data_IF_961255615509
#
_entry.id   IF_961255615509
#
_cell.length_a   1.000
_cell.length_b   1.000
_cell.length_c   1.000
_cell.angle_alpha   90.00
_cell.angle_beta   90.00
_cell.angle_gamma   90.00
#
_symmetry.space_group_name_H-M   'P 1'
#
loop_
_entity.id
_entity.type
_entity.pdbx_description
1 polymer ?
#
# COMPACT_ATOMS: atom_id res chain seq x y z
N UNK A 1 0.79 14.78 -5.33
CA UNK A 1 -0.18 15.80 -5.83
C UNK A 1 -1.75 14.72 -6.48
N UNK A 2 -1.49 13.34 -6.95
CA UNK A 2 -2.94 12.66 -7.11
C UNK A 2 -3.64 12.92 -8.03
N UNK A 3 -3.22 13.48 -9.02
CA UNK A 3 -3.89 14.79 -10.72
C UNK A 3 -5.12 13.23 -11.15
N UNK A 4 -4.92 12.23 -11.19
CA UNK A 4 -5.79 10.86 -11.74
C UNK A 4 -6.33 10.50 -10.56
N UNK A 5 -6.65 10.78 -8.88
CA UNK A 5 -7.32 10.41 -8.03
C UNK A 5 -6.27 9.57 -6.87
N UNK A 6 -7.27 9.18 -5.90
CA UNK A 6 -6.08 8.34 -5.13
C UNK A 6 -6.29 6.71 -5.37
N UNK A 7 -5.67 5.99 -4.62
CA UNK A 7 -5.58 4.94 -5.10
C UNK A 7 -6.36 3.90 -5.62
N UNK A 8 -7.52 3.92 -4.62
CA UNK A 8 -8.82 3.20 -5.17
C UNK A 8 -9.51 3.66 -6.79
N UNK A 9 -9.35 4.82 -6.89
CA UNK A 9 -9.89 5.14 -8.34
C UNK A 9 -8.42 5.03 -9.29
N UNK A 10 -7.51 5.08 -9.06
CA UNK A 10 -6.50 4.63 -9.97
C UNK A 10 -6.38 3.05 -10.50
N UNK A 11 -7.12 2.46 -9.29
CA UNK A 11 -7.22 1.12 -9.77
C UNK A 11 -8.87 0.31 -10.38
N UNK A 12 -9.92 1.35 -9.95
CA UNK A 12 -10.80 1.28 -10.66
C UNK A 12 -10.71 1.46 -12.25
N UNK A 13 -9.96 2.53 -12.54
CA UNK A 13 -9.68 3.43 -13.69
C UNK A 13 -8.64 2.54 -14.59
N UNK A 14 -7.65 2.02 -14.31
CA UNK A 14 -7.47 0.88 -14.88
C UNK A 14 -8.11 -0.58 -14.91
N UNK A 15 -9.02 -0.80 -14.13
CA UNK A 15 -9.83 -2.21 -14.50
C UNK A 15 -10.74 -1.23 -15.84
N UNK A 16 -11.24 -0.53 -15.75
CA UNK A 16 -12.14 0.21 -16.38
C UNK A 16 -11.51 0.22 -18.24
N UNK A 17 -9.89 0.44 -18.32
CA UNK A 17 -9.31 1.09 -19.04
C UNK A 17 -9.35 2.39 -19.45
N UNK A 18 -9.72 3.43 -18.23
CA UNK A 18 -9.58 4.90 -18.73
C UNK A 18 -8.16 5.15 -17.73
N UNK A 19 -7.49 4.44 -17.02
CA UNK A 19 -5.84 4.64 -17.03
C UNK A 19 -5.10 2.85 -17.74
N UNK A 20 -4.22 3.25 -18.37
CA UNK A 20 -3.32 2.22 -18.97
C UNK A 20 -2.62 1.61 -17.69
N UNK A 21 -2.07 1.82 -16.61
CA UNK A 21 -0.85 1.76 -16.06
C UNK A 21 -1.14 2.10 -14.52
N UNK A 22 -0.95 1.15 -13.63
CA UNK A 22 -1.26 1.65 -12.42
C UNK A 22 -0.43 1.67 -11.08
N UNK A 23 0.07 2.39 -10.12
CA UNK A 23 0.69 1.50 -8.91
C UNK A 23 0.07 2.40 -8.00
N UNK A 24 -0.08 1.03 -6.86
CA UNK A 24 -0.47 1.21 -5.48
C UNK A 24 -1.17 0.14 -4.33
N UNK A 25 -1.55 0.69 -2.91
CA UNK A 25 -1.41 -0.38 -2.31
C UNK A 25 -2.98 -0.76 -1.91
N UNK A 26 -3.55 -0.21 -3.00
CA UNK A 26 -5.43 -0.49 -2.51
C UNK A 26 -5.24 -1.61 -3.79
N UNK A 27 -5.57 -2.85 -3.61
CA UNK A 27 -5.55 -3.95 -3.73
C UNK A 27 -7.52 -4.66 -4.21
N UNK A 28 -8.17 -3.85 -3.64
CA UNK A 28 -9.69 -4.53 -3.89
C UNK A 28 -10.46 -4.53 -4.96
N UNK A 29 -10.45 -3.65 -6.24
CA UNK A 29 -10.49 -3.84 -7.67
C UNK A 29 -9.98 -4.41 -8.29
N UNK A 30 -8.39 -5.14 -8.00
CA UNK A 30 -7.36 -5.89 -8.83
C UNK A 30 -8.01 -7.35 -7.70
N UNK A 31 -7.58 -7.74 -6.61
CA UNK A 31 -8.04 -8.70 -6.07
C UNK A 31 -7.59 -8.61 -4.80
N UNK A 32 -8.70 -8.79 -3.53
CA UNK A 32 -8.66 -8.77 -2.15
C UNK A 32 -7.45 -9.60 -1.76
N UNK A 33 -7.16 -10.69 -2.27
CA UNK A 33 -6.13 -11.57 -1.78
C UNK A 33 -4.95 -11.29 -1.64
N UNK A 34 -4.35 -10.29 -2.27
CA UNK A 34 -3.45 -9.43 -2.34
C UNK A 34 -2.73 -8.87 -1.23
N UNK A 35 -4.18 -8.77 -0.40
CA UNK A 35 -3.93 -7.85 1.32
C UNK A 35 -3.02 -8.82 2.02
N UNK A 36 -2.82 -9.76 1.68
CA UNK A 36 -2.03 -11.03 2.09
C UNK A 36 -0.74 -10.75 2.95
N UNK A 37 0.07 -9.78 1.96
CA UNK A 37 1.45 -9.87 2.80
C UNK A 37 1.25 -8.77 3.55
N UNK A 38 -0.06 -8.23 3.89
CA UNK A 38 -0.37 -6.82 4.87
C UNK A 38 -0.54 -8.01 6.16
N UNK A 39 -0.29 -9.12 6.41
CA UNK A 39 -0.72 -9.68 8.13
C UNK A 39 0.37 -9.00 8.80
N UNK A 40 0.26 -9.12 10.38
CA UNK A 40 1.18 -8.17 11.08
C UNK A 40 2.17 -9.16 11.35
N UNK A 41 3.24 -8.42 11.52
CA UNK A 41 4.30 -9.33 11.97
C UNK A 41 5.22 -10.60 10.76
N UNK A 42 4.28 -11.04 9.78
CA UNK A 42 4.33 -11.51 8.53
C UNK A 42 5.60 -11.94 8.38
N UNK A 43 6.50 -10.53 8.16
CA UNK A 43 7.88 -10.71 7.30
C UNK A 43 9.25 -9.70 8.86
N UNK A 44 9.98 -10.85 8.84
CA UNK A 44 10.91 -10.39 9.90
C UNK A 44 12.06 -9.50 9.31
N UNK A 45 11.90 -9.76 8.17
CA UNK A 45 13.56 -8.34 7.12
C UNK A 45 12.56 -8.24 5.83
N UNK A 46 13.62 -7.35 5.19
CA UNK A 46 13.42 -7.67 3.60
C UNK A 46 13.90 -8.37 2.58
N UNK A 47 14.68 -9.04 3.20
CA UNK A 47 15.52 -10.39 2.94
C UNK A 47 14.35 -11.96 2.89
N UNK A 48 13.24 -11.96 4.02
CA UNK A 48 12.32 -12.81 4.05
C UNK A 48 10.87 -12.13 2.69
N UNK A 49 10.98 -11.06 3.00
CA UNK A 49 9.92 -10.50 2.45
C UNK A 49 10.24 -10.50 0.54
N UNK A 50 11.69 -10.89 -0.09
CA UNK A 50 12.65 -10.60 -1.49
C UNK A 50 12.13 -12.18 -1.26
N UNK A 51 12.73 -12.93 -0.46
CA UNK A 51 12.61 -14.08 -0.92
C UNK A 51 10.91 -14.68 -0.92
N UNK A 52 10.08 -14.17 -0.46
CA UNK A 52 8.27 -14.70 -0.38
C UNK A 52 7.79 -14.01 -1.91
N UNK A 53 8.38 -12.98 -2.21
CA UNK A 53 8.05 -12.51 -4.03
C UNK A 53 8.52 -13.07 -4.88
N UNK A 54 10.15 -13.48 -4.45
CA UNK A 54 10.91 -13.81 -5.60
C UNK A 54 10.44 -15.92 -5.69
N UNK A 55 9.46 -16.23 -4.55
CA UNK A 55 9.27 -17.47 -4.36
C UNK A 55 7.69 -17.82 -5.11
N UNK A 56 7.63 -19.14 -5.34
CA UNK A 56 6.40 -19.93 -5.51
C UNK A 56 5.45 -18.98 -5.57
N UNK A 57 4.78 -18.38 -4.13
CA UNK A 57 4.00 -17.92 -3.62
C UNK A 57 3.72 -16.45 -4.13
N UNK A 58 4.85 -15.86 -4.34
CA UNK A 58 4.77 -14.41 -5.18
C UNK A 58 4.45 -14.43 -6.40
N UNK A 59 5.14 -15.76 -6.96
CA UNK A 59 4.52 -16.17 -8.85
C UNK A 59 3.21 -16.30 -8.46
N UNK A 60 2.66 -16.85 -7.82
CA UNK A 60 1.24 -17.08 -8.05
C UNK A 60 0.44 -16.17 -7.28
N UNK A 61 1.13 -14.49 -6.84
CA UNK A 61 0.28 -13.50 -6.42
C UNK A 61 0.31 -12.83 -7.67
N UNK A 62 1.15 -12.81 -8.74
CA UNK A 62 1.31 -12.17 -9.97
C UNK A 62 0.24 -12.73 -10.72
N UNK A 63 -0.50 -13.84 -10.78
CA UNK A 63 -1.60 -14.22 -11.39
C UNK A 63 -2.62 -13.79 -11.15
N UNK A 64 -2.90 -12.99 -10.31
CA UNK A 64 -4.41 -12.58 -9.53
C UNK A 64 -4.65 -11.11 -10.32
N UNK A 65 -6.14 -10.79 -10.35
CA UNK A 65 -6.89 -10.02 -11.23
C UNK A 65 -7.12 -10.42 -12.49
N UNK A 66 -6.20 -10.89 -13.43
CA UNK A 66 -6.27 -11.51 -14.14
C UNK A 66 -7.65 -11.66 -15.53
N UNK A 67 -8.46 -12.73 -13.96
CA UNK A 67 -9.76 -13.02 -14.62
C UNK A 67 -11.07 -11.34 -14.40
N UNK A 68 -10.19 -10.04 -14.12
CA UNK A 68 -10.66 -9.52 -14.18
C UNK A 68 -10.23 -7.83 -14.49
N UNK A 69 -9.26 -8.32 -15.24
CA UNK A 69 -8.86 -7.48 -16.41
C UNK A 69 -7.82 -6.54 -15.87
N UNK A 70 -6.90 -7.32 -14.70
CA UNK A 70 -5.65 -6.55 -14.62
C UNK A 70 -3.88 -7.96 -15.13
N UNK A 71 -3.08 -6.79 -15.23
CA UNK A 71 -1.77 -7.82 -15.02
C UNK A 71 -1.29 -6.94 -14.22
N UNK A 72 -0.96 -8.26 -13.24
CA UNK A 72 0.80 -7.46 -12.39
C UNK A 72 1.88 -7.10 -13.02
N UNK A 73 2.44 -6.30 -12.71
CA UNK A 73 3.63 -5.92 -13.50
C UNK A 73 4.62 -6.61 -12.40
N UNK A 74 4.57 -6.29 -11.18
CA UNK A 74 5.55 -6.80 -9.98
C UNK A 74 5.31 -5.94 -8.77
N UNK A 75 5.73 -5.74 -7.53
CA UNK A 75 5.77 -5.59 -6.45
C UNK A 75 6.59 -4.67 -5.77
N UNK A 76 6.25 -3.51 -5.58
CA UNK A 76 7.56 -2.35 -5.33
C UNK A 76 7.49 -2.40 -3.69
N UNK A 77 8.38 -2.27 -3.23
CA UNK A 77 8.94 -2.63 -1.90
C UNK A 77 8.45 -0.90 -1.27
N UNK A 78 7.51 -0.94 -0.20
CA UNK A 78 6.57 0.64 -0.10
C UNK A 78 7.41 0.73 1.27
N UNK A 79 7.88 -0.55 1.89
CA UNK A 79 9.02 -0.32 3.30
C UNK A 79 7.60 -1.01 4.30
N UNK A 80 8.38 -1.24 5.58
CA UNK A 80 7.56 -1.39 6.69
C UNK A 80 6.99 -0.44 7.33
N UNK A 81 5.75 -0.41 8.07
CA UNK A 81 4.66 0.51 8.53
C UNK A 81 5.36 0.85 9.92
N UNK A 82 5.04 1.95 10.72
CA UNK A 82 5.16 3.12 11.31
C UNK A 82 4.18 3.17 12.62
N UNK A 83 4.52 3.84 13.20
CA UNK A 83 3.31 4.98 14.21
C UNK A 83 3.57 6.14 14.13
N UNK A 84 2.98 6.95 13.33
CA UNK A 84 2.93 8.48 13.71
C UNK A 84 1.94 9.73 14.44
N UNK A 85 2.00 10.41 15.57
CA UNK A 85 0.94 10.55 16.42
C UNK A 85 1.06 11.85 16.52
N UNK A 86 0.13 12.60 17.18
CA UNK A 86 0.78 14.18 17.94
C UNK A 86 0.41 14.03 19.08
N UNK A 87 1.26 14.55 19.18
CA UNK A 87 1.62 14.82 21.40
C UNK A 87 2.14 14.01 21.50
N UNK A 88 1.89 12.72 21.74
CA UNK A 88 2.11 11.41 22.85
C UNK A 88 2.73 10.54 21.68
N UNK A 89 3.88 10.02 21.89
CA UNK A 89 4.35 8.86 21.01
C UNK A 89 3.75 7.70 21.65
N UNK A 90 3.78 6.60 20.70
CA UNK A 90 2.98 5.22 20.63
C UNK A 90 4.13 4.24 20.68
N UNK A 91 4.57 3.99 21.96
CA UNK A 91 5.39 2.66 22.37
C UNK A 91 5.12 1.27 23.10
N UNK A 92 3.92 1.39 23.24
CA UNK A 92 3.52 0.08 23.38
C UNK A 92 1.65 -0.17 23.10
N UNK A 93 1.44 -1.10 22.41
CA UNK A 93 0.00 -1.72 22.30
C UNK A 93 -1.59 -0.71 23.10
N UNK A 94 -1.19 -0.69 24.60
CA UNK A 94 -1.82 -0.09 25.86
C UNK A 94 -2.19 1.63 24.83
N UNK A 95 -1.19 2.25 24.38
CA UNK A 95 -1.27 3.20 23.73
C UNK A 95 -2.04 3.68 22.60
N UNK A 96 -2.82 2.30 22.18
CA UNK A 96 -3.85 2.79 20.57
C UNK A 96 -5.20 2.34 21.60
N UNK A 97 -5.00 1.85 22.29
CA UNK A 97 -6.86 1.85 22.88
C UNK A 97 -7.40 3.12 23.13
N UNK A 98 -8.48 3.50 22.41
CA UNK A 98 -9.37 4.36 22.40
C UNK A 98 -8.66 5.68 21.22
N UNK A 99 -7.34 5.78 21.00
CA UNK A 99 -6.83 6.27 19.80
C UNK A 99 -7.83 6.14 18.44
N UNK A 100 -7.92 7.65 18.21
CA UNK A 100 -8.57 7.86 16.49
C UNK A 100 -6.96 7.55 15.37
N UNK A 101 -7.21 6.43 14.85
CA UNK A 101 -5.86 6.08 13.84
C UNK A 101 -6.79 6.29 12.73
N UNK A 102 -6.24 6.92 11.59
CA UNK A 102 -6.07 6.73 10.36
C UNK A 102 -5.60 5.36 9.72
N UNK A 103 -6.18 4.76 8.96
CA UNK A 103 -5.62 3.42 8.19
C UNK A 103 -5.82 3.96 6.62
N UNK A 104 -5.07 3.39 5.76
CA UNK A 104 -5.17 3.06 3.89
C UNK A 104 -6.27 2.42 3.82
N UNK A 105 -6.57 2.33 2.80
CA UNK A 105 -8.28 1.67 2.28
C UNK A 105 -7.74 0.32 2.61
N UNK A 106 -7.11 -0.54 3.48
CA UNK A 106 -6.39 -1.87 3.48
C UNK A 106 -7.45 -2.63 4.59
N UNK A 107 -8.38 -3.16 4.21
CA UNK A 107 -9.44 -4.21 5.46
C UNK A 107 -8.50 -4.88 6.56
N UNK A 108 -7.08 -5.48 5.98
CA UNK A 108 -5.89 -6.14 7.27
C UNK A 108 -5.70 -5.15 8.11
N UNK A 109 -4.94 -3.97 7.53
CA UNK A 109 -4.83 -3.06 8.42
C UNK A 109 -5.96 -2.54 9.57
N UNK A 110 -6.68 -2.23 8.86
CA UNK A 110 -8.18 -1.47 9.91
C UNK A 110 -8.41 -2.69 10.91
N UNK A 111 -8.84 -3.64 10.35
CA UNK A 111 -8.82 -4.84 11.25
C UNK A 111 -7.97 -5.23 12.28
N UNK A 112 -7.01 -4.87 12.13
CA UNK A 112 -5.64 -4.91 12.92
C UNK A 112 -5.54 -3.85 14.07
N UNK A 113 -5.77 -2.49 13.48
CA UNK A 113 -5.56 -1.47 14.63
C UNK A 113 -7.19 -1.78 15.68
N UNK A 114 -8.42 -1.76 14.99
CA UNK A 114 -9.35 -2.47 15.95
C UNK A 114 -9.00 -3.26 16.96
N UNK A 115 -8.22 -4.52 16.35
CA UNK A 115 -8.04 -5.62 17.26
C UNK A 115 -7.47 -4.85 18.71
N UNK A 116 -5.83 -4.01 18.43
CA UNK A 116 -5.26 -3.52 19.16
C UNK A 116 -6.35 -2.35 19.97
N UNK A 117 -7.53 -1.98 20.11
CA UNK A 117 -8.43 -0.91 20.74
C UNK A 117 -8.64 0.29 20.13
N UNK A 118 -8.08 0.40 19.07
CA UNK A 118 -7.80 1.93 18.33
C UNK A 118 -9.33 2.15 17.49
N UNK A 119 -9.72 2.96 17.73
CA UNK A 119 -10.77 3.96 16.82
C UNK A 119 -10.25 4.17 15.50
N UNK A 120 -10.29 2.97 14.52
CA UNK A 120 -9.70 3.68 13.27
C UNK A 120 -10.40 3.89 12.26
N UNK A 121 -10.55 4.74 11.39
CA UNK A 121 -10.99 4.90 10.14
C UNK A 121 -9.98 5.01 9.27
N UNK A 122 -10.75 4.45 7.80
CA UNK A 122 -10.07 4.24 6.55
C UNK A 122 -10.33 5.52 6.23
N UNK A 123 -9.45 6.41 5.49
CA UNK A 123 -9.05 7.57 5.15
C UNK A 123 -8.09 7.83 3.58
N UNK A 124 -8.75 8.08 2.77
CA UNK A 124 -7.66 7.79 1.10
C UNK A 124 -6.23 9.07 1.41
N UNK A 125 -4.84 8.65 0.71
CA UNK A 125 -4.10 9.12 0.85
C UNK A 125 -4.12 10.61 0.90
N UNK A 126 -4.62 11.36 -0.18
CA UNK A 126 -4.79 12.83 -0.32
C UNK A 126 -5.25 13.53 0.78
N UNK A 127 -5.52 12.83 1.91
CA UNK A 127 -6.48 13.47 2.83
C UNK A 127 -6.18 13.29 4.40
N UNK A 128 -5.00 12.82 4.27
CA UNK A 128 -4.01 12.27 5.93
C UNK A 128 -3.89 13.85 6.45
N UNK A 129 -2.96 14.67 5.44
CA UNK A 129 -2.37 15.83 6.36
C UNK A 129 -3.49 16.76 6.77
N UNK A 130 -4.83 16.67 6.24
CA UNK A 130 -5.48 17.73 6.47
C UNK A 130 -6.37 17.07 7.67
N UNK A 131 -6.53 15.51 7.84
CA UNK A 131 -7.34 15.18 8.55
C UNK A 131 -6.41 15.04 9.70
N UNK A 132 -5.03 15.07 10.09
CA UNK A 132 -4.07 15.42 11.16
C UNK A 132 -4.15 16.62 11.35
N UNK A 133 -4.19 17.62 10.77
CA UNK A 133 -3.94 19.26 10.74
C UNK A 133 -5.59 19.41 11.85
N UNK A 134 -6.63 18.83 10.73
CA UNK A 134 -7.62 19.29 11.91
C UNK A 134 -8.38 18.29 12.72
N UNK A 135 -7.34 17.53 13.41
CA UNK A 135 -7.41 16.61 14.68
C UNK A 135 -8.81 15.67 14.41
N UNK A 136 -9.27 15.26 12.83
CA UNK A 136 -10.13 13.84 13.05
C UNK A 136 -9.80 12.80 13.52
N UNK A 137 -8.53 12.52 12.96
CA UNK A 137 -7.82 11.59 13.59
C UNK A 137 -6.44 12.36 14.39
N UNK A 138 -5.75 11.64 15.44
CA UNK A 138 -4.46 11.84 15.85
C UNK A 138 -3.07 10.99 15.86
N UNK A 139 -3.44 9.91 14.74
CA UNK A 139 -2.67 9.15 14.53
C UNK A 139 -2.73 8.39 13.33
N UNK A 140 -1.39 8.28 12.37
CA UNK A 140 -1.34 7.04 11.66
C UNK A 140 -0.24 6.16 11.53
N UNK A 141 -0.36 5.31 10.50
CA UNK A 141 0.24 3.88 10.37
C UNK A 141 1.41 4.22 9.37
N UNK A 142 2.39 4.76 9.05
CA UNK A 142 3.13 5.44 7.50
C UNK A 142 4.26 4.64 7.47
N UNK A 143 4.84 4.17 6.50
CA UNK A 143 5.63 3.90 6.21
C UNK A 143 7.03 5.26 5.99
N UNK A 144 8.19 5.09 6.54
CA UNK A 144 8.56 6.45 6.58
C UNK A 144 9.16 7.28 5.70
N UNK A 145 9.30 6.56 4.43
CA UNK A 145 8.65 7.40 3.33
C UNK A 145 8.36 8.07 2.66
N UNK A 146 5.97 7.84 2.95
CA UNK A 146 5.10 8.67 2.82
C UNK A 146 5.00 9.51 4.25
N UNK A 147 5.65 9.31 5.63
CA UNK A 147 5.75 10.26 6.43
C UNK A 147 6.59 11.30 5.97
N UNK A 148 7.65 11.29 5.53
CA UNK A 148 8.68 12.28 5.55
C UNK A 148 8.48 13.24 4.03
N UNK A 149 7.87 12.64 2.59
CA UNK A 149 7.53 12.91 1.51
C UNK A 149 6.26 13.71 1.58
N UNK A 150 5.15 13.65 2.73
CA UNK A 150 3.92 13.98 2.48
C UNK A 150 3.88 14.71 3.98
N UNK A 151 5.09 15.14 4.41
CA UNK A 151 5.39 16.26 5.47
C UNK A 151 4.29 15.94 6.58
N UNK A 152 3.90 14.64 7.21
CA UNK A 152 2.86 14.71 8.23
C UNK A 152 3.93 14.91 9.35
N UNK A 153 5.06 14.33 9.72
CA UNK A 153 5.43 15.25 10.67
C UNK A 153 5.54 16.91 11.17
N UNK A 154 5.05 17.50 10.13
CA UNK A 154 4.32 18.88 10.52
C UNK A 154 3.23 19.06 11.47
N UNK A 155 2.71 17.48 11.19
CA UNK A 155 1.08 17.48 11.83
C UNK A 155 0.96 16.26 12.98
N UNK A 156 1.66 14.97 12.78
CA UNK A 156 2.04 13.94 13.43
C UNK A 156 4.03 14.33 14.01
N UNK A 157 3.69 14.58 15.29
CA UNK A 157 5.33 15.16 15.64
C UNK A 157 6.29 13.73 16.27
N UNK A 158 5.59 12.84 16.37
CA UNK A 158 5.74 11.38 17.11
C UNK A 158 6.10 10.38 16.03
N UNK A 159 7.22 9.96 15.92
CA UNK A 159 7.37 8.77 14.99
C UNK A 159 7.84 7.66 16.02
N UNK A 160 7.28 6.83 16.19
CA UNK A 160 7.34 5.38 16.63
C UNK A 160 7.81 4.21 15.90
N UNK A 161 9.07 3.46 15.44
CA UNK A 161 9.24 2.46 15.05
C UNK A 161 9.13 1.37 15.28
N UNK A 162 7.99 0.66 14.78
CA UNK A 162 7.13 -0.56 15.04
C UNK A 162 7.23 -1.31 14.32
N UNK A 163 7.85 -1.54 12.83
CA UNK A 163 7.78 -2.34 11.87
C UNK A 163 6.85 -3.72 12.01
N UNK A 164 5.82 -3.24 12.11
CA UNK A 164 4.51 -4.34 12.18
C UNK A 164 4.09 -4.70 11.34
N UNK A 165 3.87 -4.22 10.35
CA UNK A 165 3.41 -4.73 8.95
C UNK A 165 4.26 -4.73 7.94
N UNK A 166 4.03 -5.23 6.86
CA UNK A 166 4.74 -4.39 5.48
C UNK A 166 3.66 -4.58 4.20
N UNK A 167 4.07 -3.80 3.36
CA UNK A 167 3.06 -3.67 2.73
C UNK A 167 3.66 -3.45 1.02
N UNK A 168 2.87 -4.02 0.17
CA UNK A 168 3.46 -3.59 -0.91
C UNK A 168 2.97 -2.60 -1.80
N UNK A 169 3.59 -1.70 -2.88
CA UNK A 169 3.00 -1.43 -3.78
C UNK A 169 2.99 -1.87 -5.05
N UNK A 170 1.57 -2.29 -5.02
CA UNK A 170 1.83 -3.35 -6.80
C UNK A 170 1.40 -2.72 -7.98
N UNK A 171 2.28 -2.96 -8.87
CA UNK A 171 2.61 -2.16 -10.29
C UNK A 171 1.55 -2.95 -10.86
N UNK A 172 0.28 -2.67 -11.65
CA UNK A 172 -0.83 -3.38 -12.21
C UNK A 172 -0.58 -2.60 -13.42
N UNK A 173 -1.36 -3.17 -14.66
CA UNK A 173 -1.79 -3.01 -16.03
C UNK A 173 -3.07 -3.64 -16.66
N UNK A 174 -3.74 -1.92 -17.64
CA UNK A 174 -5.14 -3.21 -17.94
C UNK A 174 -4.40 -3.67 -19.38
N UNK A 175 -5.47 -5.32 -18.45
CA UNK A 175 -4.89 -6.54 -19.66
C UNK A 175 -5.56 -6.16 -20.99
N UNK A 176 -6.51 -5.73 -21.45
CA UNK A 176 -7.17 -6.04 -22.75
C UNK A 176 -6.07 -4.57 -23.46
N UNK A 177 -5.75 -3.70 -23.08
CA UNK A 177 -4.77 -2.46 -23.61
C UNK A 177 -3.49 -3.19 -23.68
N UNK A 178 -2.67 -3.91 -22.54
CA UNK A 178 -1.38 -4.41 -23.04
C UNK A 178 -1.45 -5.88 -24.46
N UNK A 179 -2.28 -6.08 -24.52
CA UNK A 179 -3.08 -7.07 -25.04
C UNK A 179 -3.01 -6.77 -26.93
N UNK A 180 -3.78 -5.09 -27.11
CA UNK A 180 -3.75 -4.61 -27.83
C UNK A 180 -2.80 -4.02 -28.60
N UNK A 181 -1.02 -4.27 -27.89
CA UNK A 181 -0.12 -4.30 -27.97
C UNK A 181 0.95 -4.52 -28.56
N UNK A 182 1.91 -4.68 -29.71
CA UNK A 182 3.00 -5.19 -30.44
C UNK A 182 3.40 -6.48 -29.30
N UNK A 183 3.57 -7.40 -29.64
CA UNK A 183 4.46 -8.17 -28.77
C UNK A 183 5.79 -7.60 -28.48
N UNK A 184 6.36 -7.06 -28.93
CA UNK A 184 8.24 -6.59 -28.69
C UNK A 184 7.58 -5.64 -27.43
N UNK A 185 6.50 -4.70 -27.64
CA UNK A 185 6.05 -3.62 -26.50
C UNK A 185 5.53 -4.40 -25.64
N UNK A 186 4.90 -5.26 -25.51
CA UNK A 186 4.57 -6.08 -24.86
C UNK A 186 5.27 -6.58 -23.45
N UNK A 187 6.56 -7.30 -24.52
CA UNK A 187 7.99 -7.44 -23.43
C UNK A 187 8.87 -6.33 -22.95
N UNK A 188 8.83 -5.39 -23.54
CA UNK A 188 9.53 -4.57 -23.57
C UNK A 188 8.79 -4.02 -21.90
N UNK A 189 8.02 -3.67 -21.85
CA UNK A 189 6.73 -3.02 -20.50
C UNK A 189 7.46 -4.39 -19.67
N UNK A 190 7.26 -5.19 -19.80
CA UNK A 190 7.53 -6.40 -18.89
C UNK A 190 8.77 -6.23 -17.90
N UNK A 191 9.62 -6.48 -18.91
CA UNK A 191 11.37 -6.22 -18.92
C UNK A 191 11.66 -4.92 -17.89
N UNK A 192 11.27 -3.38 -18.30
CA UNK A 192 11.05 -2.70 -17.65
C UNK A 192 10.87 -2.54 -16.36
N UNK A 193 9.20 -3.49 -16.81
CA UNK A 193 8.87 -3.36 -14.99
C UNK A 193 9.89 -4.24 -13.92
N UNK A 194 10.20 -5.38 -14.51
CA UNK A 194 10.99 -6.13 -13.41
C UNK A 194 12.59 -5.45 -13.66
N UNK A 195 13.44 -4.94 -14.45
CA UNK A 195 14.30 -4.20 -14.28
C UNK A 195 14.14 -3.00 -13.07
N UNK A 196 12.92 -2.30 -13.38
CA UNK A 196 12.69 -1.01 -12.09
C UNK A 196 12.33 -1.86 -10.68
N UNK A 197 11.78 -3.09 -10.33
CA UNK A 197 11.44 -3.82 -9.22
C UNK A 197 12.69 -4.12 -8.60
N UNK A 198 13.86 -4.85 -9.32
CA UNK A 198 14.92 -4.85 -8.93
C UNK A 198 15.79 -3.95 -8.54
N UNK A 199 15.62 -2.81 -9.52
CA UNK A 199 16.63 -1.31 -8.62
C UNK A 199 15.72 -0.47 -7.64
N UNK A 200 14.59 -0.93 -7.46
CA UNK A 200 13.70 -0.57 -6.02
C UNK A 200 14.02 -1.25 -4.92
#
# INVERSE_FOLDING_TARGET
DGELGDEDSIAEGVGVGSIDIGLGGSVYAIDSRLNVTSLPFLFANNKAIHAFLDGPIGAELMGFGQDRGYVLLGALDSGFRQFASTGTAITSPENLKGLKIRTPPNPVILATMRQLGALAESIPFGQVYTSLQAHVVSAVEPEVRDYYDSKWYEVADKLSIANYIWTANWWFMNKDRLETLPAEQQTAIKEAAKQTVTWY
#
